data_IF_737941374769
#
_entry.id   IF_737941374769
#
_cell.length_a   1.000
_cell.length_b   1.000
_cell.length_c   1.000
_cell.angle_alpha   90.00
_cell.angle_beta   90.00
_cell.angle_gamma   90.00
#
_symmetry.space_group_name_H-M   'P 1'
#
loop_
_entity.id
_entity.type
_entity.pdbx_description
1 polymer ?
#
# COMPACT_ATOMS: atom_id res chain seq x y z
N UNK A 1 30.73 28.45 35.67
CA UNK A 1 32.33 29.12 35.45
C UNK A 1 32.20 29.97 34.71
N UNK A 2 32.72 31.03 34.79
CA UNK A 2 32.98 32.56 34.75
C UNK A 2 34.27 32.47 33.78
N UNK A 3 34.66 33.32 33.05
CA UNK A 3 35.50 33.93 32.29
C UNK A 3 36.84 33.67 30.83
N UNK A 4 37.13 34.87 30.43
CA UNK A 4 36.76 35.35 28.76
C UNK A 4 38.07 35.43 28.10
N UNK A 5 37.87 35.78 27.01
CA UNK A 5 39.08 36.69 25.84
C UNK A 5 38.37 37.17 24.80
N UNK A 6 38.01 37.95 24.13
CA UNK A 6 38.83 39.05 24.22
C UNK A 6 40.42 38.99 23.67
N UNK A 7 40.14 39.21 21.94
CA UNK A 7 41.39 39.84 21.73
C UNK A 7 41.35 40.49 19.93
N UNK A 8 41.15 41.51 20.39
CA UNK A 8 41.30 43.09 19.72
C UNK A 8 42.81 42.15 18.68
N UNK A 9 42.80 42.93 17.26
CA UNK A 9 43.85 42.64 16.65
C UNK A 9 43.68 43.56 15.99
N UNK A 10 44.26 45.07 16.34
CA UNK A 10 44.79 46.25 15.37
C UNK A 10 45.65 46.09 14.18
N UNK A 11 45.20 45.83 13.12
CA UNK A 11 46.19 45.51 12.12
C UNK A 11 46.04 47.32 11.81
N UNK A 12 46.77 48.19 11.66
CA UNK A 12 47.90 49.27 10.78
C UNK A 12 47.28 49.62 9.07
N UNK A 13 46.51 50.21 8.86
CA UNK A 13 46.39 50.91 7.93
C UNK A 13 47.80 51.71 6.98
N UNK A 14 48.25 50.56 5.82
CA UNK A 14 48.90 51.42 4.65
C UNK A 14 48.26 52.32 4.14
N UNK A 15 48.53 53.66 3.42
CA UNK A 15 47.88 54.28 2.36
C UNK A 15 48.46 53.34 1.22
N UNK A 16 47.18 52.50 0.57
CA UNK A 16 47.48 52.14 -0.91
C UNK A 16 47.14 53.00 -1.73
N UNK A 17 48.39 53.78 -2.52
CA UNK A 17 47.94 54.47 -3.30
C UNK A 17 47.36 54.17 -4.02
N UNK A 18 46.39 55.70 -4.51
CA UNK A 18 45.24 55.46 -5.27
C UNK A 18 45.86 55.53 -6.30
N UNK A 19 46.29 54.64 -7.86
CA UNK A 19 46.46 54.45 -8.61
C UNK A 19 44.92 54.54 -9.75
N UNK A 20 44.63 55.62 -9.58
CA UNK A 20 42.92 55.55 -10.74
C UNK A 20 43.74 55.68 -11.98
N UNK A 21 44.31 54.44 -12.67
CA UNK A 21 44.35 54.24 -14.17
C UNK A 21 42.81 55.04 -14.80
N UNK A 22 42.40 55.99 -15.09
CA UNK A 22 41.36 56.33 -15.82
C UNK A 22 41.10 54.90 -16.31
N UNK A 23 39.92 54.00 -16.04
CA UNK A 23 39.61 52.47 -17.20
C UNK A 23 38.75 53.55 -17.84
N UNK A 24 39.27 53.12 -19.60
CA UNK A 24 38.73 53.65 -20.19
C UNK A 24 36.83 53.24 -20.54
N UNK A 25 35.93 54.16 -20.28
CA UNK A 25 34.59 53.81 -19.96
C UNK A 25 34.27 53.16 -21.09
N UNK A 26 34.94 52.36 -22.48
CA UNK A 26 34.26 51.77 -23.12
C UNK A 26 34.22 50.24 -23.10
N UNK A 27 34.59 49.79 -21.77
CA UNK A 27 34.91 47.99 -22.04
C UNK A 27 33.98 47.75 -21.16
N UNK A 28 32.75 47.87 -20.19
CA UNK A 28 31.49 47.74 -19.89
C UNK A 28 30.43 47.27 -20.71
N UNK A 29 30.35 47.70 -21.58
CA UNK A 29 29.08 47.39 -22.82
C UNK A 29 29.48 45.76 -23.10
N UNK A 30 30.60 45.28 -23.22
CA UNK A 30 30.65 43.91 -23.56
C UNK A 30 30.78 43.13 -23.18
N UNK A 31 31.80 43.06 -22.15
CA UNK A 31 31.47 42.34 -20.42
C UNK A 31 29.76 42.07 -20.10
N UNK A 32 29.12 42.97 -20.52
CA UNK A 32 27.64 42.93 -19.83
C UNK A 32 26.89 42.36 -20.55
N UNK A 33 26.78 42.14 -22.39
CA UNK A 33 26.54 41.12 -22.96
C UNK A 33 26.72 40.07 -22.98
N UNK A 34 28.03 39.70 -22.26
CA UNK A 34 28.49 38.47 -22.26
C UNK A 34 28.24 37.46 -21.04
N UNK A 35 27.80 38.30 -20.30
CA UNK A 35 26.86 38.06 -18.68
C UNK A 35 25.33 37.72 -19.32
N UNK A 36 24.72 38.52 -19.38
CA UNK A 36 23.86 38.45 -19.91
C UNK A 36 23.26 36.94 -21.14
N UNK A 37 24.17 37.01 -21.71
CA UNK A 37 24.22 35.64 -23.15
C UNK A 37 24.52 34.77 -22.23
N UNK A 38 25.61 34.34 -21.17
CA UNK A 38 25.75 33.57 -20.39
C UNK A 38 24.54 33.20 -19.36
N UNK A 39 23.42 34.38 -18.84
CA UNK A 39 22.42 34.03 -18.06
C UNK A 39 21.34 33.49 -18.68
N UNK A 40 21.29 34.09 -20.21
CA UNK A 40 20.22 33.47 -20.40
C UNK A 40 20.27 32.31 -20.38
N UNK A 41 21.76 31.64 -21.57
CA UNK A 41 22.33 30.28 -21.98
C UNK A 41 21.20 29.56 -20.42
N UNK A 42 22.36 29.76 -19.85
CA UNK A 42 22.20 28.98 -18.67
C UNK A 42 20.45 28.56 -18.22
N UNK A 43 19.54 29.94 -17.70
CA UNK A 43 18.29 29.79 -17.25
C UNK A 43 17.65 28.96 -18.32
N UNK A 44 17.63 29.08 -20.05
CA UNK A 44 17.24 28.06 -20.52
C UNK A 44 17.77 26.68 -20.42
N UNK A 45 18.69 25.99 -20.12
CA UNK A 45 19.23 25.51 -19.66
C UNK A 45 18.56 24.44 -18.70
N UNK A 46 18.52 25.13 -17.62
CA UNK A 46 17.77 24.93 -16.49
C UNK A 46 16.57 24.47 -16.11
N UNK A 47 15.69 25.60 -17.04
CA UNK A 47 14.39 25.32 -17.82
C UNK A 47 13.91 24.16 -18.33
N UNK A 48 14.67 24.05 -19.60
CA UNK A 48 14.85 22.47 -20.79
C UNK A 48 14.99 21.74 -19.49
N UNK A 49 16.53 21.50 -18.49
CA UNK A 49 16.67 20.15 -17.99
C UNK A 49 15.85 19.64 -16.61
N UNK A 50 15.32 20.99 -16.35
CA UNK A 50 14.75 20.68 -14.91
C UNK A 50 13.20 20.54 -14.93
N UNK A 51 12.76 22.07 -15.58
CA UNK A 51 11.60 22.26 -15.43
C UNK A 51 10.91 21.04 -16.59
N UNK A 52 11.69 21.22 -17.94
CA UNK A 52 11.20 20.38 -18.93
C UNK A 52 10.55 18.59 -18.71
N UNK A 53 11.38 18.66 -18.06
CA UNK A 53 11.04 16.54 -17.40
C UNK A 53 9.73 16.93 -16.94
N UNK A 54 9.63 17.75 -15.65
CA UNK A 54 8.52 17.58 -14.78
C UNK A 54 6.81 18.16 -15.71
N UNK A 55 7.26 19.34 -16.71
CA UNK A 55 6.04 19.51 -17.24
C UNK A 55 5.79 18.50 -18.46
N UNK A 56 6.73 17.39 -18.99
CA UNK A 56 6.44 16.29 -19.64
C UNK A 56 6.17 15.42 -18.88
N UNK A 57 6.34 15.06 -17.57
CA UNK A 57 5.54 13.94 -16.48
C UNK A 57 4.43 14.52 -16.44
N UNK A 58 3.63 16.10 -15.92
CA UNK A 58 3.12 15.88 -15.65
C UNK A 58 1.71 16.17 -16.70
N UNK A 59 2.33 16.87 -17.89
CA UNK A 59 1.68 16.52 -19.18
C UNK A 59 0.90 14.93 -19.58
N UNK A 60 2.14 13.87 -19.46
CA UNK A 60 1.80 12.84 -19.60
C UNK A 60 0.54 12.01 -18.38
N UNK A 61 0.80 12.53 -16.93
CA UNK A 61 -0.09 12.22 -15.85
C UNK A 61 -1.45 12.71 -16.26
N UNK A 62 -1.63 13.76 -16.70
CA UNK A 62 -2.82 14.47 -17.11
C UNK A 62 -3.73 13.83 -18.58
N UNK A 63 -2.72 13.62 -19.60
CA UNK A 63 -3.49 12.98 -20.51
C UNK A 63 -3.79 11.61 -20.35
N UNK A 64 -2.86 10.64 -19.45
CA UNK A 64 -3.33 9.45 -18.98
C UNK A 64 -3.79 8.95 -17.75
N UNK A 65 -4.33 10.15 -16.89
CA UNK A 65 -4.95 9.74 -15.72
C UNK A 65 -6.23 10.75 -15.71
N UNK A 66 -6.20 12.08 -16.06
CA UNK A 66 -7.55 13.36 -15.32
C UNK A 66 -7.75 13.42 -16.58
N UNK A 67 -7.50 13.77 -17.99
CA UNK A 67 -7.92 14.15 -19.33
C UNK A 67 -9.10 12.69 -19.81
N UNK A 68 -9.11 11.91 -19.31
CA UNK A 68 -10.01 10.32 -19.73
C UNK A 68 -9.97 10.61 -21.40
N UNK A 69 -8.92 10.69 -21.56
CA UNK A 69 -9.10 10.64 -23.56
C UNK A 69 -8.17 9.14 -23.62
N UNK A 70 -6.95 8.79 -23.07
CA UNK A 70 -6.37 7.87 -23.40
C UNK A 70 -7.08 6.38 -22.31
N UNK A 71 -7.46 7.05 -21.52
CA UNK A 71 -7.81 6.05 -20.24
C UNK A 71 -8.36 6.75 -18.96
N UNK A 72 -10.01 6.54 -19.61
CA UNK A 72 -10.93 6.81 -18.84
C UNK A 72 -11.28 5.94 -17.57
N UNK A 73 -11.70 6.53 -16.45
CA UNK A 73 -11.71 5.97 -15.26
C UNK A 73 -12.93 5.43 -15.43
N UNK A 74 -12.55 3.95 -14.74
CA UNK A 74 -13.75 3.15 -14.30
C UNK A 74 -14.98 3.87 -13.07
N UNK A 75 -16.06 3.70 -13.70
CA UNK A 75 -17.25 3.70 -13.09
C UNK A 75 -17.37 3.22 -11.90
N UNK A 76 -17.61 3.47 -10.51
CA UNK A 76 -17.30 2.78 -9.49
C UNK A 76 -18.45 1.27 -9.66
N UNK A 77 -18.13 0.25 -8.96
CA UNK A 77 -19.14 -0.71 -9.22
C UNK A 77 -18.85 -1.43 -11.00
N UNK A 78 -17.91 -1.14 -11.55
CA UNK A 78 -17.24 -1.84 -12.74
C UNK A 78 -17.35 -3.03 -12.76
N UNK A 79 -17.86 -3.97 -13.41
CA UNK A 79 -17.33 -5.62 -13.60
C UNK A 79 -16.15 -6.23 -13.02
N UNK A 80 -15.53 -5.47 -13.43
CA UNK A 80 -13.44 -5.48 -13.34
C UNK A 80 -13.16 -5.12 -12.61
N UNK A 81 -13.28 -4.20 -11.88
CA UNK A 81 -13.21 -3.76 -10.55
C UNK A 81 -13.14 -4.94 -8.88
N UNK A 82 -11.72 -4.47 -8.74
CA UNK A 82 -11.32 -6.00 -7.48
C UNK A 82 -10.70 -5.21 -6.82
N UNK A 83 -11.04 -5.66 -5.57
CA UNK A 83 -10.43 -5.46 -3.66
C UNK A 83 -10.11 -6.49 -3.71
N UNK A 84 -8.50 -6.89 -3.11
CA UNK A 84 -8.18 -7.55 -2.66
C UNK A 84 -7.17 -7.49 -1.23
N UNK A 85 -7.93 -8.11 -0.65
CA UNK A 85 -7.73 -8.01 1.19
C UNK A 85 -6.39 -8.31 1.57
N UNK A 86 -6.03 -8.10 2.21
CA UNK A 86 -4.84 -8.76 3.08
C UNK A 86 -3.69 -8.33 4.57
N UNK A 87 -4.01 -8.68 5.75
CA UNK A 87 -3.36 -8.68 6.59
C UNK A 87 -1.77 -7.88 6.38
N UNK A 88 -1.70 -6.88 7.20
CA UNK A 88 -0.79 -6.09 7.11
C UNK A 88 0.46 -7.06 7.19
N UNK A 89 1.55 -6.86 6.05
CA UNK A 89 3.09 -8.11 5.80
C UNK A 89 2.35 -9.14 5.18
N UNK A 90 1.75 -9.16 4.64
CA UNK A 90 1.08 -10.43 3.80
C UNK A 90 1.63 -10.61 2.54
N UNK A 91 2.09 -9.39 2.19
CA UNK A 91 3.09 -8.94 0.40
C UNK A 91 1.69 -8.76 0.13
N UNK A 92 0.99 -7.62 0.21
CA UNK A 92 0.42 -6.75 -0.69
C UNK A 92 1.12 -5.70 -1.69
N UNK A 93 1.94 -5.64 -1.24
CA UNK A 93 2.47 -4.57 -2.73
C UNK A 93 3.52 -5.67 -3.53
N UNK A 94 4.16 -6.80 -3.27
CA UNK A 94 4.47 -7.78 -4.11
C UNK A 94 3.51 -8.08 -4.65
N UNK A 95 1.98 -8.41 -4.81
CA UNK A 95 1.25 -8.60 -5.58
C UNK A 95 0.90 -7.78 -6.09
N UNK A 96 0.37 -6.47 -5.53
CA UNK A 96 0.30 -5.32 -6.37
C UNK A 96 1.52 -4.97 -7.79
N UNK A 97 2.62 -5.51 -7.69
CA UNK A 97 4.09 -4.96 -8.09
C UNK A 97 3.76 -6.30 -9.46
N UNK A 98 3.65 -8.13 -9.04
CA UNK A 98 3.06 -9.23 -9.83
C UNK A 98 1.97 -8.45 -10.94
N UNK A 99 0.52 -8.11 -10.19
CA UNK A 99 -0.46 -7.84 -11.20
C UNK A 99 0.17 -6.74 -12.39
N UNK A 100 0.52 -5.64 -12.02
CA UNK A 100 0.87 -4.33 -12.37
C UNK A 100 1.97 -4.95 -13.86
N UNK A 101 2.70 -5.75 -13.35
CA UNK A 101 3.78 -6.40 -14.36
C UNK A 101 3.01 -7.44 -15.74
N UNK A 102 1.93 -8.08 -15.26
CA UNK A 102 0.78 -8.35 -16.53
C UNK A 102 0.29 -7.66 -16.97
N UNK A 103 0.33 -6.52 -16.74
CA UNK A 103 -0.33 -5.04 -17.28
C UNK A 103 -1.20 -4.54 -16.85
N UNK A 104 -2.23 -5.74 -15.62
CA UNK A 104 -3.33 -5.18 -14.84
C UNK A 104 -2.90 -3.58 -14.31
N UNK A 105 -3.89 -2.46 -14.05
CA UNK A 105 -3.66 -1.60 -13.15
C UNK A 105 -4.48 -1.75 -12.00
N UNK A 106 -3.61 -2.08 -11.24
CA UNK A 106 -3.89 -2.07 -9.79
C UNK A 106 -3.01 -1.37 -8.59
N UNK A 107 -2.91 -0.32 -7.87
CA UNK A 107 -3.02 0.41 -6.99
C UNK A 107 -2.45 -0.83 -5.62
N UNK A 108 -1.73 -0.38 -4.84
CA UNK A 108 -1.04 -0.43 -3.42
C UNK A 108 -1.67 0.24 -3.05
N UNK A 109 -2.88 0.15 -1.66
CA UNK A 109 -3.57 0.95 -0.64
C UNK A 109 -4.29 1.98 -1.35
N UNK A 110 -4.67 1.84 -2.58
CA UNK A 110 -5.37 3.51 -3.21
C UNK A 110 -6.54 3.01 -4.27
N UNK A 111 -7.65 3.36 -3.87
CA UNK A 111 -8.82 3.20 -4.49
C UNK A 111 -8.81 4.08 -5.80
N UNK A 112 -7.80 5.59 -5.61
CA UNK A 112 -8.14 6.83 -6.79
C UNK A 112 -7.90 6.14 -8.13
N UNK A 113 -8.82 5.81 -9.23
CA UNK A 113 -8.32 5.64 -10.65
C UNK A 113 -8.19 6.65 -11.11
N UNK A 114 -8.35 8.52 -10.70
CA UNK A 114 -8.34 9.63 -11.30
C UNK A 114 -6.73 9.68 -11.26
N UNK A 115 -5.66 9.66 -10.81
CA UNK A 115 -4.56 9.86 -10.47
C UNK A 115 -3.61 9.01 -10.45
N UNK A 116 -4.25 7.76 -9.46
CA UNK A 116 -3.56 6.49 -9.84
C UNK A 116 -3.92 5.86 -10.83
N UNK A 117 -2.79 4.95 -11.18
CA UNK A 117 -3.29 3.25 -12.34
C UNK A 117 -3.84 2.16 -11.31
N UNK A 118 -5.00 2.29 -10.87
CA UNK A 118 -5.89 1.62 -10.23
C UNK A 118 -7.14 1.29 -10.42
N UNK A 119 -7.69 1.48 -12.28
CA UNK A 119 -8.61 1.23 -12.88
C UNK A 119 -9.09 0.17 -12.30
N UNK A 120 -7.94 -1.54 -12.60
CA UNK A 120 -8.89 -2.48 -12.39
C UNK A 120 -9.00 -2.83 -11.09
N UNK A 121 -8.44 -2.28 -9.67
CA UNK A 121 -8.67 -2.67 -8.93
C UNK A 121 -7.57 -2.27 -7.83
N UNK A 122 -7.28 -2.63 -6.64
CA UNK A 122 -6.43 -2.21 -5.23
C UNK A 122 -6.29 -3.31 -4.79
N UNK A 123 -5.19 -3.67 -4.10
CA UNK A 123 -4.45 -4.73 -3.26
C UNK A 123 -4.13 -3.89 -2.13
N UNK A 124 -5.02 -3.95 -0.97
CA UNK A 124 -5.47 -3.09 0.01
C UNK A 124 -4.95 -3.89 1.87
N UNK A 125 -4.51 -3.71 3.04
CA UNK A 125 -4.68 -3.90 4.11
C UNK A 125 -5.67 -3.15 4.39
N UNK A 126 -5.36 -1.72 4.18
CA UNK A 126 -6.13 -0.71 5.30
C UNK A 126 -7.85 -0.73 4.40
N UNK A 127 -7.99 -1.22 3.48
CA UNK A 127 -10.05 -1.40 2.67
C UNK A 127 -9.94 -2.96 3.58
N UNK A 128 -9.11 -3.36 4.03
CA UNK A 128 -9.36 -4.78 4.72
C UNK A 128 -9.99 -4.31 6.03
N UNK A 129 -9.20 -3.07 6.45
CA UNK A 129 -9.59 -2.91 7.75
C UNK A 129 -10.95 -2.34 7.98
N UNK A 130 -11.34 -1.89 6.64
CA UNK A 130 -12.89 -1.08 6.20
C UNK A 130 -14.11 -2.06 6.52
N UNK A 131 -13.46 -3.09 5.62
CA UNK A 131 -14.40 -4.50 5.61
C UNK A 131 -14.80 -5.33 6.88
N UNK A 132 -13.82 -4.59 7.99
CA UNK A 132 -13.98 -5.51 9.28
C UNK A 132 -15.67 -4.96 9.82
N UNK A 133 -16.21 -5.68 11.07
CA UNK A 133 -17.55 -5.50 11.71
C UNK A 133 -16.99 -4.50 12.85
N UNK A 134 -17.94 -3.02 12.41
CA UNK A 134 -17.43 -1.99 13.22
C UNK A 134 -17.54 -2.30 14.92
N UNK A 135 -16.79 -1.67 15.66
CA UNK A 135 -17.10 -2.50 16.97
C UNK A 135 -18.10 -1.43 17.64
N UNK A 136 -18.64 -2.53 18.68
CA UNK A 136 -19.98 -1.61 19.99
C UNK A 136 -19.74 -0.30 19.91
N UNK A 137 -18.09 0.49 20.03
CA UNK A 137 -18.07 1.62 20.55
C UNK A 137 -17.14 2.02 19.24
N UNK A 138 -18.50 1.99 18.10
CA UNK A 138 -17.61 2.38 16.79
C UNK A 138 -16.75 4.32 17.11
N UNK A 139 -17.51 5.26 17.61
CA UNK A 139 -17.16 6.16 17.54
C UNK A 139 -15.93 7.06 18.03
N UNK A 140 -16.18 6.07 19.56
CA UNK A 140 -14.32 5.91 20.15
C UNK A 140 -13.20 5.29 19.17
N UNK A 141 -13.76 4.26 18.56
CA UNK A 141 -12.69 3.42 17.79
C UNK A 141 -12.38 4.30 16.98
N UNK A 142 -13.54 5.23 16.04
CA UNK A 142 -13.07 6.01 15.08
C UNK A 142 -11.95 7.18 15.25
N UNK A 143 -12.56 7.54 16.14
CA UNK A 143 -11.15 8.75 17.00
C UNK A 143 -10.29 8.03 17.62
N UNK A 144 -9.85 6.98 18.12
CA UNK A 144 -8.73 6.31 18.12
C UNK A 144 -7.61 6.21 17.01
N UNK A 145 -8.67 5.75 15.56
CA UNK A 145 -7.86 5.72 14.43
C UNK A 145 -7.27 6.72 13.67
N UNK A 146 -8.60 7.81 13.94
CA UNK A 146 -7.85 8.93 13.57
C UNK A 146 -6.99 10.07 14.19
N UNK A 147 -6.55 9.77 15.43
CA UNK A 147 -5.95 11.03 16.47
C UNK A 147 -4.45 10.34 16.10
N UNK A 148 -4.31 9.11 16.07
CA UNK A 148 -2.97 8.57 16.48
C UNK A 148 -2.99 7.93 15.16
N UNK A 149 -2.82 8.43 13.62
CA UNK A 149 -2.42 8.34 12.48
C UNK A 149 -1.06 7.72 12.42
N UNK A 150 -0.80 6.25 12.11
CA UNK A 150 0.42 6.24 11.55
C UNK A 150 0.73 7.01 10.05
N UNK A 151 1.85 7.43 9.88
CA UNK A 151 1.50 8.37 8.76
C UNK A 151 1.75 7.21 7.38
N UNK A 152 0.78 7.50 6.04
CA UNK A 152 0.08 6.96 5.21
C UNK A 152 -0.26 6.16 5.64
N UNK A 153 -1.21 5.49 6.89
CA UNK A 153 -2.12 4.56 7.10
C UNK A 153 -3.80 4.78 6.73
N UNK A 154 -4.52 5.76 6.68
CA UNK A 154 -5.84 6.48 6.33
C UNK A 154 -6.28 7.83 6.00
N UNK A 155 -5.30 7.89 4.35
CA UNK A 155 -6.00 9.46 3.49
C UNK A 155 -6.85 8.98 2.66
N UNK A 156 -7.26 9.92 2.70
CA UNK A 156 -9.04 10.30 1.71
C UNK A 156 -8.84 9.66 0.66
N UNK A 157 -7.77 9.83 -0.29
CA UNK A 157 -7.47 9.56 -1.66
C UNK A 157 -6.94 8.14 -1.46
N UNK A 158 -6.84 7.35 -0.42
CA UNK A 158 -7.14 5.56 -0.74
C UNK A 158 -8.75 5.31 -1.25
N UNK A 159 -8.99 6.18 -0.82
CA UNK A 159 -10.77 5.67 -0.83
C UNK A 159 -11.87 6.45 -1.74
N UNK A 160 -11.26 7.70 -1.90
CA UNK A 160 -11.96 8.54 -3.15
C UNK A 160 -11.10 9.04 -3.83
N UNK A 161 -11.23 10.07 -4.89
CA UNK A 161 -10.82 11.14 -5.48
C UNK A 161 -10.01 12.31 -4.92
N UNK A 162 -9.09 12.92 -5.15
CA UNK A 162 -8.43 13.77 -4.36
C UNK A 162 -9.20 15.21 -4.78
N UNK A 163 -9.99 15.13 -5.73
CA UNK A 163 -11.15 16.31 -6.47
C UNK A 163 -12.33 16.62 -4.86
N UNK A 164 -12.95 15.33 -4.20
CA UNK A 164 -13.51 15.03 -2.94
C UNK A 164 -12.60 15.22 -1.66
N UNK A 165 -11.20 15.01 -2.06
CA UNK A 165 -10.68 15.56 -0.92
C UNK A 165 -10.24 16.76 -0.16
N UNK A 166 -10.90 17.40 1.31
CA UNK A 166 -11.29 18.62 1.17
C UNK A 166 -9.57 19.28 1.86
N UNK A 167 -8.41 18.21 1.69
CA UNK A 167 -7.60 18.40 2.50
C UNK A 167 -6.25 18.24 1.72
N UNK A 168 -5.28 19.31 1.86
CA UNK A 168 -4.31 19.51 0.67
C UNK A 168 -3.28 18.08 1.08
N UNK A 169 -3.29 17.56 0.12
CA UNK A 169 -2.21 16.40 0.27
C UNK A 169 -0.97 16.50 0.57
N UNK A 170 -0.40 17.86 0.59
CA UNK A 170 0.96 18.51 0.34
C UNK A 170 1.15 18.53 2.51
N UNK A 171 0.39 18.76 2.74
CA UNK A 171 0.26 18.87 4.45
C UNK A 171 0.22 17.28 4.98
N UNK A 172 1.43 17.35 6.07
CA UNK A 172 1.56 15.66 7.00
C UNK A 172 0.15 16.12 7.88
N UNK A 173 -0.60 15.08 8.47
CA UNK A 173 -1.65 14.77 9.02
C UNK A 173 -2.35 16.36 9.75
N UNK A 174 -2.60 17.09 9.14
CA UNK A 174 -3.42 18.00 9.84
C UNK A 174 -4.50 17.78 10.78
N UNK A 175 -5.44 18.67 11.33
CA UNK A 175 -6.28 18.92 11.67
C UNK A 175 -7.43 18.31 10.79
N UNK A 176 -7.48 18.88 9.60
CA UNK A 176 -8.35 18.92 8.54
C UNK A 176 -8.08 17.23 7.91
N UNK A 177 -6.81 16.53 8.08
CA UNK A 177 -6.90 15.24 7.78
C UNK A 177 -7.43 14.34 8.67
N UNK A 178 -7.49 14.90 10.30
CA UNK A 178 -8.26 13.84 11.55
C UNK A 178 -9.98 13.95 10.96
N UNK A 179 -10.06 14.72 10.47
CA UNK A 179 -11.75 15.32 10.20
C UNK A 179 -11.90 14.03 8.69
N UNK A 180 -11.36 14.66 7.81
CA UNK A 180 -11.53 13.66 6.71
C UNK A 180 -11.40 12.02 7.47
N UNK A 181 -10.51 11.75 7.75
CA UNK A 181 -10.34 10.17 8.45
C UNK A 181 -11.68 10.08 9.34
N UNK A 182 -12.12 10.91 10.31
CA UNK A 182 -13.88 10.38 10.73
C UNK A 182 -14.34 10.09 9.73
N UNK A 183 -14.54 11.44 8.64
CA UNK A 183 -15.84 11.60 7.72
C UNK A 183 -15.70 10.04 7.00
N UNK A 184 -14.54 9.52 6.60
CA UNK A 184 -13.98 8.20 5.82
C UNK A 184 -14.24 7.04 6.82
N UNK A 185 -13.96 7.21 8.07
CA UNK A 185 -13.92 5.53 8.33
C UNK A 185 -15.24 5.39 8.74
N UNK A 186 -16.10 6.68 9.38
CA UNK A 186 -17.98 6.14 9.79
C UNK A 186 -18.77 5.65 8.46
N UNK A 187 -18.15 6.53 7.27
CA UNK A 187 -18.36 5.76 5.60
C UNK A 187 -18.55 4.57 5.17
N UNK A 188 -17.24 4.35 5.34
CA UNK A 188 -16.22 2.92 5.35
C UNK A 188 -16.25 1.42 5.66
N UNK A 189 -16.19 1.91 7.14
CA UNK A 189 -16.15 0.67 8.16
C UNK A 189 -17.52 -0.08 8.27
N UNK A 190 -17.46 -1.20 8.45
CA UNK A 190 -18.23 -1.92 8.46
C UNK A 190 -19.73 -1.70 6.73
N UNK A 191 -18.91 -1.11 5.59
CA UNK A 191 -20.18 -1.04 4.45
C UNK A 191 -20.02 -2.26 3.62
N UNK A 192 -19.05 -3.17 3.88
CA UNK A 192 -19.23 -4.20 2.97
C UNK A 192 -20.18 -4.78 3.73
N UNK A 193 -20.50 -5.28 4.81
CA UNK A 193 -21.33 -5.90 5.84
C UNK A 193 -22.52 -5.16 5.48
N UNK A 194 -22.86 -4.17 5.57
CA UNK A 194 -24.09 -3.34 5.21
C UNK A 194 -24.43 -3.19 3.88
N UNK A 195 -24.17 -3.61 2.77
CA UNK A 195 -23.84 -3.85 0.94
C UNK A 195 -24.45 -2.22 0.74
N UNK A 196 -23.18 -1.08 1.88
CA UNK A 196 -23.59 0.53 0.98
C UNK A 196 -22.72 0.93 1.17
N UNK A 197 -21.51 0.55 0.87
CA UNK A 197 -20.05 1.57 0.30
C UNK A 197 -20.42 2.24 -0.48
N UNK A 198 -19.95 3.23 -0.46
CA UNK A 198 -19.62 4.14 -1.90
C UNK A 198 -18.88 4.11 -2.80
N UNK A 199 -18.14 2.70 -2.54
CA UNK A 199 -17.23 2.35 -3.42
C UNK A 199 -17.33 0.96 -3.56
N UNK A 200 -17.82 0.59 -4.75
CA UNK A 200 -18.16 -0.62 -4.84
C UNK A 200 -17.32 -1.28 -5.92
N UNK A 201 -16.45 -2.79 -5.46
CA UNK A 201 -15.93 -3.79 -6.50
C UNK A 201 -16.76 -4.58 -6.59
N UNK A 202 -16.83 -5.42 -7.99
CA UNK A 202 -17.52 -5.87 -8.54
C UNK A 202 -16.89 -7.36 -7.56
N UNK A 203 -15.47 -7.61 -7.35
CA UNK A 203 -15.24 -8.79 -6.34
C UNK A 203 -14.21 -8.52 -5.27
N UNK A 204 -14.07 -9.14 -4.53
CA UNK A 204 -13.46 -9.16 -3.52
C UNK A 204 -12.67 -10.41 -3.10
N UNK A 205 -11.19 -10.76 -2.98
CA UNK A 205 -10.56 -11.86 -2.77
C UNK A 205 -9.68 -11.19 -1.44
N UNK A 206 -9.29 -12.61 -0.87
CA UNK A 206 -8.56 -12.32 0.60
C UNK A 206 -7.34 -13.03 0.18
N UNK A 207 -6.26 -12.06 0.14
CA UNK A 207 -4.96 -12.83 0.17
C UNK A 207 -4.32 -13.48 1.41
N UNK A 208 -3.57 -14.35 1.37
CA UNK A 208 -3.32 -14.84 2.70
C UNK A 208 -1.95 -15.34 2.75
N UNK A 209 -1.68 -15.11 3.66
CA UNK A 209 0.20 -16.06 3.31
C UNK A 209 0.44 -16.43 4.35
N UNK A 210 1.38 -17.18 4.16
CA UNK A 210 1.73 -18.70 5.58
C UNK A 210 1.66 -17.80 7.33
N UNK A 211 1.05 -18.32 7.77
CA UNK A 211 0.48 -17.66 9.75
C UNK A 211 1.80 -16.91 10.01
N UNK A 212 2.82 -18.16 10.24
CA UNK A 212 3.89 -17.84 10.58
C UNK A 212 5.13 -16.71 10.12
N UNK A 213 4.79 -16.89 8.99
CA UNK A 213 5.44 -15.92 8.21
C UNK A 213 5.01 -14.84 8.34
N UNK A 214 3.68 -14.42 8.41
CA UNK A 214 3.05 -12.89 8.41
C UNK A 214 3.50 -12.37 9.87
N UNK A 215 3.59 -13.29 10.85
CA UNK A 215 3.24 -12.74 12.24
C UNK A 215 4.73 -12.27 12.36
N UNK A 216 6.08 -13.48 12.05
CA UNK A 216 7.14 -13.17 12.03
C UNK A 216 6.94 -11.88 11.57
N UNK A 217 6.39 -11.50 10.18
CA UNK A 217 6.90 -10.25 9.95
C UNK A 217 6.31 -8.68 10.34
N UNK A 218 5.30 -9.25 11.06
CA UNK A 218 4.34 -8.28 11.91
C UNK A 218 5.52 -7.85 13.09
N UNK A 219 5.94 -9.02 13.82
CA UNK A 219 6.98 -8.71 15.31
C UNK A 219 7.94 -8.20 14.57
N UNK A 220 9.01 -8.82 13.32
CA UNK A 220 10.08 -7.38 12.94
C UNK A 220 9.37 -6.00 12.75
N UNK A 221 8.61 -5.94 12.12
CA UNK A 221 7.99 -4.50 11.84
C UNK A 221 8.10 -3.59 13.07
N UNK A 222 7.30 -4.09 14.03
CA UNK A 222 6.54 -3.57 15.03
C UNK A 222 6.67 -3.74 16.45
N UNK A 223 7.66 -4.62 16.81
CA UNK A 223 8.49 -4.43 18.29
C UNK A 223 10.16 -4.28 17.85
N UNK A 224 10.44 -4.25 19.06
CA UNK A 224 11.98 -3.55 19.17
C UNK A 224 12.62 -4.71 19.56
N UNK A 225 12.07 -5.93 20.39
CA UNK A 225 12.30 -7.28 20.13
C UNK A 225 11.40 -8.52 19.99
N UNK A 226 12.18 -9.44 19.81
CA UNK A 226 11.06 -10.59 19.24
C UNK A 226 10.69 -11.33 20.92
N UNK A 227 11.53 -10.84 21.88
CA UNK A 227 11.16 -11.51 23.07
C UNK A 227 10.50 -11.49 23.76
N UNK A 228 9.93 -12.55 24.91
CA UNK A 228 8.56 -12.91 25.66
C UNK A 228 8.95 -11.41 26.49
N UNK A 229 7.23 -11.42 26.59
CA UNK A 229 6.35 -9.69 27.36
C UNK A 229 7.06 -8.53 26.91
N UNK A 230 7.61 -8.36 25.76
CA UNK A 230 7.37 -7.02 25.02
C UNK A 230 6.14 -6.85 24.02
N UNK A 231 5.81 -5.80 24.29
CA UNK A 231 4.59 -5.59 23.46
C UNK A 231 4.72 -4.70 22.34
N UNK A 232 4.04 -5.07 21.35
CA UNK A 232 3.75 -3.91 19.92
C UNK A 232 4.19 -2.90 20.12
N UNK A 233 4.59 -1.49 19.51
CA UNK A 233 4.52 -0.70 19.72
C UNK A 233 3.26 0.43 20.12
N UNK A 234 3.25 1.17 20.80
CA UNK A 234 1.96 1.51 21.45
C UNK A 234 0.83 1.94 20.88
N UNK A 235 1.08 2.70 19.82
CA UNK A 235 0.40 3.19 18.23
C UNK A 235 -0.37 1.96 17.87
N UNK A 236 0.68 0.95 17.73
CA UNK A 236 -0.02 -0.22 17.00
C UNK A 236 -1.07 -0.65 18.10
N UNK A 237 -0.67 -1.01 19.26
CA UNK A 237 -2.21 -1.58 20.19
C UNK A 237 -3.00 -0.62 20.15
N UNK A 238 -3.23 0.64 20.50
CA UNK A 238 -3.77 1.57 20.58
C UNK A 238 -4.72 1.30 19.05
N UNK A 239 -4.19 0.90 17.48
CA UNK A 239 -5.19 0.66 16.57
C UNK A 239 -5.72 -1.06 16.66
N UNK A 240 -5.21 -1.84 17.34
CA UNK A 240 -5.24 -2.98 17.35
C UNK A 240 -6.53 -2.91 18.90
N UNK A 241 -6.58 -2.21 20.00
CA UNK A 241 -7.49 -1.84 20.55
C UNK A 241 -8.80 -1.33 19.83
N UNK A 242 -9.04 -0.43 19.24
CA UNK A 242 -9.55 0.75 18.41
C UNK A 242 -10.57 -0.69 17.13
N UNK A 243 -9.69 -1.49 17.13
CA UNK A 243 -10.40 -2.50 15.71
C UNK A 243 -11.11 -3.72 16.51
N UNK A 244 -10.82 -4.01 17.78
CA UNK A 244 -10.99 -5.30 18.26
C UNK A 244 -11.06 -5.09 19.71
N UNK A 245 -12.14 -4.24 20.38
CA UNK A 245 -11.96 -3.69 21.56
C UNK A 245 -12.41 -5.22 22.71
N UNK A 246 -12.85 -6.13 22.15
CA UNK A 246 -13.07 -7.23 22.66
C UNK A 246 -12.21 -8.14 23.52
N UNK A 247 -10.74 -7.52 22.76
CA UNK A 247 -9.09 -8.14 22.83
C UNK A 247 -8.56 -7.86 24.26
N UNK A 248 -8.14 -8.26 25.02
CA UNK A 248 -7.44 -7.81 25.89
C UNK A 248 -5.58 -7.36 25.33
N UNK A 249 -5.28 -6.98 24.72
CA UNK A 249 -4.41 -6.38 24.12
C UNK A 249 -2.87 -6.40 24.61
N UNK A 250 -3.42 -5.72 26.11
CA UNK A 250 -2.31 -5.08 27.02
C UNK A 250 -2.14 -5.95 27.93
N UNK A 251 -2.79 -7.03 28.04
CA UNK A 251 -2.81 -8.35 28.74
C UNK A 251 -1.81 -9.36 28.90
N UNK A 252 -1.96 -9.56 27.45
CA UNK A 252 -1.15 -10.60 26.94
C UNK A 252 0.23 -10.64 27.31
N UNK A 253 0.66 -11.67 27.88
CA UNK A 253 1.68 -12.42 28.51
C UNK A 253 2.96 -12.12 27.64
N UNK A 254 2.25 -13.30 26.67
CA UNK A 254 3.46 -13.92 25.41
C UNK A 254 4.09 -13.01 24.31
N UNK A 255 3.41 -11.45 25.05
CA UNK A 255 3.98 -10.33 24.25
C UNK A 255 3.84 -10.37 22.52
N UNK A 256 4.85 -9.31 21.79
CA UNK A 256 4.53 -9.52 20.16
C UNK A 256 4.11 -10.89 19.48
N UNK A 257 4.43 -11.98 19.93
CA UNK A 257 4.02 -13.13 18.98
C UNK A 257 2.36 -13.75 19.35
N UNK A 258 2.24 -13.26 20.55
CA UNK A 258 0.88 -13.38 20.79
C UNK A 258 -0.02 -12.47 20.44
N UNK A 259 0.07 -11.49 20.57
CA UNK A 259 -0.33 -9.95 20.20
C UNK A 259 -0.55 -10.38 18.67
N UNK A 260 0.23 -10.64 17.73
CA UNK A 260 0.36 -10.22 16.14
C UNK A 260 -0.25 -11.98 15.80
N UNK A 261 -0.38 -12.92 16.79
CA UNK A 261 -1.15 -13.95 16.51
C UNK A 261 -2.61 -14.11 16.56
N UNK A 262 -3.19 -13.42 17.49
CA UNK A 262 -4.77 -13.13 17.98
C UNK A 262 -5.09 -12.18 16.62
N UNK A 263 -4.12 -10.90 16.29
CA UNK A 263 -4.60 -10.33 15.55
C UNK A 263 -4.75 -10.71 14.07
N UNK A 264 -3.74 -11.82 13.61
CA UNK A 264 -4.19 -12.54 12.65
C UNK A 264 -5.38 -13.63 12.26
N UNK A 265 -5.21 -14.17 13.21
CA UNK A 265 -6.96 -15.13 13.56
C UNK A 265 -7.68 -13.76 13.54
N UNK A 266 -8.03 -12.82 14.01
CA UNK A 266 -9.17 -12.34 14.11
C UNK A 266 -9.07 -11.39 12.58
N UNK A 267 -8.11 -11.21 12.35
CA UNK A 267 -8.79 -10.21 10.85
C UNK A 267 -9.19 -10.97 10.02
N UNK A 268 -8.20 -12.86 9.55
CA UNK A 268 -8.70 -13.65 8.30
C UNK A 268 -9.91 -14.16 9.26
N UNK A 269 -10.59 -14.15 10.10
CA UNK A 269 -11.93 -15.38 10.44
C UNK A 269 -12.94 -13.97 9.95
N UNK A 270 -12.59 -12.49 10.83
CA UNK A 270 -13.93 -11.40 9.73
C UNK A 270 -13.57 -11.39 8.60
N UNK A 271 -12.69 -10.97 7.76
CA UNK A 271 -12.57 -11.45 6.36
C UNK A 271 -13.22 -12.11 5.63
N UNK A 272 -12.95 -13.36 6.14
CA UNK A 272 -13.67 -14.13 5.51
C UNK A 272 -15.35 -14.64 5.32
N UNK A 273 -15.73 -13.80 6.34
CA UNK A 273 -16.83 -13.77 6.11
C UNK A 273 -17.56 -12.49 4.71
N UNK A 274 -16.86 -11.92 4.70
CA UNK A 274 -16.98 -10.79 3.36
C UNK A 274 -16.06 -10.98 2.36
N UNK A 275 -15.45 -12.12 1.84
CA UNK A 275 -14.70 -12.81 0.74
C UNK A 275 -15.59 -14.04 0.15
N UNK A 276 -16.06 -14.24 -1.33
CA UNK A 276 -15.83 -15.68 -1.77
C UNK A 276 -14.81 -16.59 -2.22
N UNK A 277 -13.17 -15.60 -2.55
CA UNK A 277 -12.46 -16.39 -2.91
C UNK A 277 -11.18 -15.63 -2.16
N UNK A 278 -10.40 -16.57 -1.71
CA UNK A 278 -9.13 -16.24 -1.44
C UNK A 278 -7.97 -17.08 -2.07
N UNK A 279 -6.37 -16.30 -1.97
CA UNK A 279 -5.42 -17.27 -2.18
C UNK A 279 -4.28 -17.21 -1.70
N UNK A 280 -3.45 -18.34 -2.28
CA UNK A 280 -2.31 -17.82 -1.12
C UNK A 280 -1.02 -17.21 -2.05
N UNK A 281 -0.25 -16.58 -0.91
CA UNK A 281 0.88 -15.28 -1.87
C UNK A 281 2.16 -16.51 -2.21
N UNK A 282 2.30 -17.56 -1.43
CA UNK A 282 3.67 -18.35 -1.92
C UNK A 282 3.57 -19.58 -2.52
N UNK A 283 2.08 -19.81 -3.05
CA UNK A 283 1.28 -20.96 -3.88
C UNK A 283 0.38 -20.22 -5.31
N UNK A 284 0.27 -19.08 -5.16
CA UNK A 284 -0.64 -18.68 -6.60
C UNK A 284 0.23 -17.81 -7.10
N UNK A 285 0.45 -17.91 -8.86
CA UNK A 285 1.56 -17.41 -9.75
C UNK A 285 0.08 -16.08 -9.74
N UNK A 286 0.69 -15.31 -10.51
CA UNK A 286 0.26 -13.59 -10.92
C UNK A 286 -1.48 -14.10 -11.67
N UNK A 287 -1.14 -14.90 -12.34
CA UNK A 287 -2.00 -15.53 -13.58
C UNK A 287 -3.39 -16.17 -12.97
N UNK A 288 -2.98 -16.88 -12.31
CA UNK A 288 -4.01 -17.54 -11.28
C UNK A 288 -4.56 -16.49 -10.27
N UNK A 289 -4.38 -15.62 -9.84
CA UNK A 289 -4.83 -14.08 -9.38
C UNK A 289 -5.83 -13.17 -10.10
N UNK A 290 -5.20 -13.41 -11.34
CA UNK A 290 -5.77 -12.42 -12.01
C UNK A 290 -6.97 -13.64 -12.51
N UNK A 291 -6.69 -14.86 -12.92
CA UNK A 291 -8.16 -15.76 -13.13
C UNK A 291 -9.04 -15.28 -12.02
N UNK A 292 -8.87 -15.68 -10.86
CA UNK A 292 -9.67 -15.32 -9.63
C UNK A 292 -10.22 -13.99 -9.48
N UNK A 293 -9.94 -12.93 -10.05
CA UNK A 293 -10.36 -11.44 -9.79
C UNK A 293 -11.06 -11.36 -10.72
N UNK A 294 -11.15 -12.42 -12.34
CA UNK A 294 -11.79 -12.12 -13.36
C UNK A 294 -11.31 -11.00 -14.71
N UNK A 295 -10.45 -11.01 -14.77
CA UNK A 295 -9.24 -10.27 -15.09
C UNK A 295 -9.24 -11.07 -16.70
N UNK A 296 -9.14 -12.25 -16.77
CA UNK A 296 -8.69 -13.13 -17.72
C UNK A 296 -10.18 -14.17 -18.14
N UNK A 297 -11.46 -13.66 -17.43
CA UNK A 297 -13.02 -14.12 -18.35
C UNK A 297 -13.46 -13.70 -19.53
N UNK A 298 -13.34 -14.65 -20.48
CA UNK A 298 -13.89 -13.79 -21.98
C UNK A 298 -15.57 -13.28 -21.59
N UNK A 299 -16.10 -13.78 -21.14
CA UNK A 299 -17.84 -13.64 -21.07
C UNK A 299 -18.29 -12.30 -20.99
N UNK A 300 -17.04 -11.16 -20.54
CA UNK A 300 -17.15 -9.68 -19.73
C UNK A 300 -16.44 -9.00 -21.04
N UNK A 301 -16.08 -9.90 -22.57
CA UNK A 301 -15.82 -8.86 -23.56
C UNK A 301 -16.29 -8.43 -24.18
N UNK A 302 -18.00 -8.45 -24.23
CA UNK A 302 -18.97 -7.27 -24.41
C UNK A 302 -18.49 -6.02 -23.72
N UNK A 303 -18.30 -5.87 -22.58
CA UNK A 303 -17.94 -4.75 -22.23
C UNK A 303 -16.72 -3.90 -22.43
N UNK A 304 -15.90 -4.79 -22.90
CA UNK A 304 -14.29 -4.45 -23.54
C UNK A 304 -14.63 -4.00 -25.05
N UNK A 305 -15.27 -4.22 -25.37
CA UNK A 305 -15.39 -4.44 -27.04
C UNK A 305 -16.16 -2.76 -26.83
N UNK A 306 -17.37 -2.34 -26.22
CA UNK A 306 -17.38 -0.70 -26.02
C UNK A 306 -16.41 -0.06 -25.64
N UNK A 307 -15.38 -0.38 -24.79
CA UNK A 307 -14.27 0.57 -24.37
C UNK A 307 -13.17 0.24 -25.43
N UNK A 308 -12.64 0.56 -25.96
CA UNK A 308 -11.72 0.88 -27.21
C UNK A 308 -10.07 0.58 -25.97
N UNK A 309 -10.08 1.67 -25.20
CA UNK A 309 -9.19 2.00 -24.58
C UNK A 309 -8.87 1.15 -23.10
N UNK A 310 -9.56 0.02 -22.94
CA UNK A 310 -9.37 -0.95 -22.48
C UNK A 310 -8.57 -2.37 -22.30
N UNK A 311 -8.58 -2.39 -23.86
CA UNK A 311 -8.34 -3.73 -24.46
C UNK A 311 -7.17 -3.98 -24.81
N UNK A 312 -6.18 -3.28 -24.47
CA UNK A 312 -4.50 -3.58 -24.68
C UNK A 312 -4.15 -4.60 -23.31
N UNK A 313 -4.38 -3.71 -22.02
CA UNK A 313 -4.17 -4.25 -20.88
C UNK A 313 -4.72 -6.00 -20.75
N UNK A 314 -5.55 -5.80 -21.07
CA UNK A 314 -7.15 -7.23 -20.73
C UNK A 314 -5.96 -8.22 -21.51
N UNK A 315 -5.58 -7.91 -23.29
CA UNK A 315 -4.95 -8.56 -24.29
C UNK A 315 -3.35 -8.57 -23.50
N UNK A 316 -3.22 -7.78 -23.09
CA UNK A 316 -1.07 -7.72 -22.90
C UNK A 316 -1.39 -9.49 -21.53
N UNK A 317 -2.53 -9.13 -20.48
CA UNK A 317 -2.41 -9.94 -19.42
C UNK A 317 -2.69 -11.36 -20.11
N UNK A 318 -3.87 -11.23 -20.58
CA UNK A 318 -4.43 -12.86 -21.49
C UNK A 318 -3.02 -13.27 -22.40
N UNK A 319 -2.73 -12.57 -23.18
CA UNK A 319 -1.32 -13.43 -23.57
C UNK A 319 -0.48 -13.59 -22.72
N UNK A 320 0.10 -12.89 -22.15
CA UNK A 320 1.51 -13.38 -20.96
C UNK A 320 0.92 -14.90 -20.38
N UNK A 321 -0.36 -14.79 -19.81
CA UNK A 321 -0.96 -16.02 -19.10
C UNK A 321 -1.14 -17.29 -19.66
N UNK A 322 -1.73 -17.03 -21.35
CA UNK A 322 -1.67 -17.99 -22.18
C UNK A 322 -0.18 -18.93 -22.29
N UNK A 323 0.65 -17.85 -22.17
CA UNK A 323 1.98 -18.42 -22.47
C UNK A 323 2.35 -19.12 -21.60
N UNK A 324 1.95 -18.95 -20.33
CA UNK A 324 2.00 -19.87 -19.16
C UNK A 324 1.24 -20.91 -18.70
N UNK A 325 0.83 -21.40 -19.81
CA UNK A 325 -0.39 -22.33 -19.73
C UNK A 325 -1.75 -21.80 -19.25
N UNK A 326 -1.92 -20.86 -18.70
CA UNK A 326 -3.27 -20.05 -18.65
C UNK A 326 -4.04 -19.88 -19.52
N UNK A 327 -4.44 -20.74 -19.90
CA UNK A 327 -5.74 -20.73 -20.98
C UNK A 327 -7.12 -20.44 -20.90
N UNK A 328 -8.02 -19.83 -21.53
CA UNK A 328 -9.37 -18.69 -21.70
C UNK A 328 -10.31 -19.98 -21.51
N UNK A 329 -10.05 -21.29 -21.47
CA UNK A 329 -11.06 -22.03 -21.37
C UNK A 329 -11.53 -22.04 -19.88
N UNK A 330 -12.39 -22.07 -19.34
CA UNK A 330 -12.69 -22.06 -17.75
C UNK A 330 -12.66 -24.23 -17.23
N UNK A 331 -11.77 -24.96 -18.21
CA UNK A 331 -11.45 -25.74 -17.85
C UNK A 331 -10.60 -26.72 -17.37
N UNK A 332 -9.41 -25.77 -17.38
CA UNK A 332 -7.70 -26.09 -16.58
C UNK A 332 -7.61 -25.82 -15.39
N UNK A 333 -7.96 -24.85 -14.20
CA UNK A 333 -7.72 -24.72 -13.37
C UNK A 333 -7.27 -25.72 -11.90
N UNK A 334 -8.02 -26.88 -12.81
CA UNK A 334 -8.45 -27.90 -11.37
C UNK A 334 -7.09 -29.00 -11.31
N UNK A 335 -5.66 -28.73 -12.11
CA UNK A 335 -4.60 -29.15 -12.03
C UNK A 335 -3.46 -28.51 -10.99
N UNK A 336 -3.38 -27.30 -11.00
CA UNK A 336 -2.45 -26.57 -9.87
C UNK A 336 -2.98 -26.48 -8.57
N UNK A 337 -4.16 -26.76 -8.42
CA UNK A 337 -4.48 -26.97 -7.24
C UNK A 337 -4.37 -28.48 -6.41
N UNK A 338 -3.78 -29.46 -6.20
CA UNK A 338 -3.71 -30.36 -5.82
C UNK A 338 -2.97 -29.69 -4.09
N UNK A 339 -4.15 -29.67 -3.28
CA UNK A 339 -4.04 -29.45 -1.77
C UNK A 339 -2.88 -29.97 -1.18
N UNK A 340 -1.40 -29.29 -0.97
CA UNK A 340 -0.84 -30.20 -0.46
C UNK A 340 -1.36 -31.51 0.91
N UNK A 341 -0.80 -32.37 0.04
CA UNK A 341 -1.46 -33.89 0.85
C UNK A 341 -0.45 -34.01 2.17
N UNK A 342 -1.50 -33.58 3.11
CA UNK A 342 -1.19 -33.59 4.43
C UNK A 342 -0.16 -32.97 5.51
N UNK A 343 0.73 -32.55 4.39
CA UNK A 343 1.95 -32.09 4.87
C UNK A 343 1.92 -31.20 6.15
N UNK A 344 2.61 -31.40 7.33
CA UNK A 344 2.79 -31.02 8.67
C UNK A 344 2.90 -29.27 8.15
N UNK A 345 2.17 -28.48 8.68
CA UNK A 345 2.64 -26.84 8.17
C UNK A 345 3.76 -26.68 8.65
N UNK A 346 4.92 -27.33 9.11
CA UNK A 346 6.06 -26.53 9.01
C UNK A 346 6.97 -26.99 7.69
N UNK A 347 6.34 -27.57 6.61
CA UNK A 347 7.06 -27.98 5.52
C UNK A 347 6.78 -26.89 4.43
N UNK A 348 6.13 -25.70 4.73
CA UNK A 348 5.92 -24.87 3.46
C UNK A 348 6.71 -23.86 3.13
N UNK A 349 7.30 -24.02 2.23
CA UNK A 349 8.36 -23.24 1.47
C UNK A 349 7.85 -22.52 1.21
N UNK A 350 7.98 -21.05 1.00
CA UNK A 350 7.69 -20.04 0.30
C UNK A 350 8.51 -18.64 0.51
N UNK A 351 8.26 -18.41 -0.89
CA UNK A 351 9.28 -16.82 -1.05
C UNK A 351 9.01 -15.94 0.08
N UNK A 352 10.80 -15.77 0.34
CA UNK A 352 10.78 -14.82 1.39
C UNK A 352 10.56 -13.46 1.68
N UNK A 353 9.92 -13.15 2.40
CA UNK A 353 9.69 -11.41 2.70
C UNK A 353 11.15 -10.74 3.20
N UNK A 354 11.57 -10.16 2.13
CA UNK A 354 12.03 -9.32 2.02
C UNK A 354 12.23 -8.23 3.12
N UNK A 355 11.64 -7.50 3.96
CA UNK A 355 11.45 -7.18 5.15
C UNK A 355 11.82 -8.15 6.35
N UNK A 356 11.66 -8.79 6.30
CA UNK A 356 12.00 -10.33 7.55
C UNK A 356 13.51 -10.44 6.95
N UNK A 357 13.79 -11.30 5.30
CA UNK A 357 15.19 -11.96 5.12
C UNK A 357 15.69 -12.74 6.00
N UNK A 358 14.88 -13.25 6.78
CA UNK A 358 15.10 -15.01 7.46
C UNK A 358 15.56 -14.35 9.18
N UNK A 359 15.42 -12.85 9.20
CA UNK A 359 15.80 -12.42 11.03
C UNK A 359 14.82 -13.02 12.30
N UNK A 360 14.15 -13.41 11.73
CA UNK A 360 12.96 -14.12 12.77
C UNK A 360 12.02 -15.47 12.21
N UNK A 361 12.30 -16.11 12.65
CA UNK A 361 11.30 -17.39 12.95
C UNK A 361 10.67 -17.59 13.60
N UNK A 362 9.06 -17.43 13.67
CA UNK A 362 8.18 -17.88 14.46
C UNK A 362 7.66 -19.03 14.30
N UNK A 363 7.90 -20.23 15.02
CA UNK A 363 7.59 -21.37 15.22
C UNK A 363 5.91 -22.06 15.50
N UNK A 364 5.50 -22.87 15.28
CA UNK A 364 4.15 -23.26 16.13
C UNK A 364 4.29 -23.85 17.48
N UNK A 365 5.74 -24.22 17.69
CA UNK A 365 5.85 -24.42 18.96
C UNK A 365 6.15 -23.59 19.96
N UNK A 366 6.68 -22.73 19.38
CA UNK A 366 6.77 -21.32 20.00
C UNK A 366 5.09 -20.59 20.56
N UNK A 367 4.32 -20.55 19.54
CA UNK A 367 3.19 -20.34 19.97
C UNK A 367 2.30 -21.23 20.96
N UNK A 368 2.54 -22.87 20.87
CA UNK A 368 1.96 -23.43 22.16
C UNK A 368 2.52 -22.80 23.54
N UNK A 369 3.24 -22.85 23.37
CA UNK A 369 4.31 -22.44 24.84
C UNK A 369 3.82 -21.23 25.32
N UNK A 370 3.34 -20.59 24.39
CA UNK A 370 2.30 -19.34 24.92
C UNK A 370 1.05 -19.32 24.89
N UNK A 371 -0.05 -20.16 24.34
CA UNK A 371 -1.08 -20.55 24.25
C UNK A 371 -1.39 -21.53 23.27
N UNK A 372 -1.99 -22.64 23.81
CA UNK A 372 -1.81 -23.63 22.72
C UNK A 372 -3.50 -23.72 22.25
N UNK A 373 -4.32 -23.54 22.88
CA UNK A 373 -5.43 -23.34 22.13
C UNK A 373 -5.65 -21.83 21.11
N UNK A 374 -4.75 -21.17 21.28
CA UNK A 374 -4.11 -19.86 20.17
C UNK A 374 -3.76 -20.80 18.83
N UNK A 375 -2.54 -21.37 19.53
CA UNK A 375 -2.28 -22.74 18.54
C UNK A 375 -3.06 -23.52 17.18
N UNK A 376 -3.74 -23.79 18.16
CA UNK A 376 -5.09 -24.95 17.38
C UNK A 376 -5.72 -23.72 16.57
N UNK A 377 -6.28 -22.65 16.99
CA UNK A 377 -7.01 -21.98 16.14
C UNK A 377 -6.66 -21.51 15.18
N UNK A 378 -5.23 -20.90 15.26
CA UNK A 378 -4.64 -20.69 14.02
C UNK A 378 -4.27 -21.79 12.80
N UNK A 379 -3.85 -23.02 13.57
CA UNK A 379 -4.22 -24.32 12.53
C UNK A 379 -4.91 -24.59 11.66
N UNK A 380 -6.49 -24.34 12.86
CA UNK A 380 -7.67 -24.81 12.20
C UNK A 380 -8.05 -24.00 10.87
N UNK A 381 -7.74 -21.96 11.69
CA UNK A 381 -7.85 -21.64 10.42
C UNK A 381 -7.53 -21.86 9.03
N UNK A 382 -6.01 -21.25 9.34
CA UNK A 382 -4.81 -22.18 8.75
C UNK A 382 -5.74 -22.99 7.65
N UNK A 383 -5.76 -24.74 8.19
CA UNK A 383 -6.27 -25.63 7.68
C UNK A 383 -7.29 -25.40 6.56
N UNK A 384 -8.77 -24.53 7.50
CA UNK A 384 -9.75 -24.20 6.57
C UNK A 384 -9.27 -22.99 5.21
N UNK A 385 -8.24 -22.71 5.54
CA UNK A 385 -8.14 -21.78 4.02
C UNK A 385 -6.89 -22.31 3.16
N UNK A 386 -6.58 -23.32 3.53
CA UNK A 386 -5.18 -23.94 3.00
C UNK A 386 -5.97 -25.67 2.68
N UNK A 387 -7.31 -25.91 2.87
CA UNK A 387 -8.13 -27.19 2.49
C UNK A 387 -8.99 -27.02 0.91
N UNK A 388 -9.57 -25.38 0.88
CA UNK A 388 -10.57 -25.29 0.21
C UNK A 388 -10.34 -24.05 -0.73
N UNK A 389 -8.76 -24.66 -1.30
CA UNK A 389 -8.55 -23.69 -2.47
C UNK A 389 -8.36 -24.60 -3.22
N UNK A 390 -9.73 -24.15 -4.12
CA UNK A 390 -9.66 -25.53 -5.65
C UNK A 390 -10.71 -24.43 -6.16
#
# INVERSE_FOLDING_TARGET
MVAPRSRRGQRTSAPVADSRKQRRPEDHGEQNAHRWQTTVRNLVLITALVVGPYVGMRGYEWVHLKSGWVRPALEVGHARQVLIFGVQGSGTTQTTARLVHLGIEVAHESSDAKNTYCRDGTVSWVHGMMALPPPSDHEKSVKVLCEKPRPNILHSTQFEPPDEAKCSTRVLWSTCWRQECERVMRLYHGCLLRNDCPTRFSSYLLQIRHPLKNIASLVVKFCKTAGKHELPHPDVLAVLEALYPSIEWAAMQGGCVEVFSNYWLAFNANILNVVSKWYRVEETPPCAIASMAGFLDEADDRGLKQHSAYAPTVYKARAECAQQGFGTSRGEFKSLAKPPTSGSVSEMRGTINQVNKGRLNVTLQQIREIDEHLADQIVHLATRTFAYSL
#
